data_IF_651419370466
#
_entry.id   IF_651419370466
#
_cell.length_a   1.000
_cell.length_b   1.000
_cell.length_c   1.000
_cell.angle_alpha   90.00
_cell.angle_beta   90.00
_cell.angle_gamma   90.00
#
_symmetry.space_group_name_H-M   'P 1'
#
loop_
_entity.id
_entity.type
_entity.pdbx_description
1 polymer ?
#
# COMPACT_ATOMS: atom_id res chain seq x y z
N UNK A 1 -9.22 6.01 4.33
CA UNK A 1 -8.14 6.18 5.39
C UNK A 1 -7.21 4.80 5.56
N UNK A 2 -6.03 4.80 6.16
CA UNK A 2 -5.79 3.27 6.31
C UNK A 2 -6.45 2.32 7.28
N UNK A 3 -6.27 1.22 6.85
CA UNK A 3 -7.54 0.44 7.51
C UNK A 3 -7.00 0.10 8.79
N UNK A 4 -5.53 0.35 8.89
CA UNK A 4 -4.86 -0.40 10.25
C UNK A 4 -4.30 1.24 10.73
N UNK A 5 -4.49 1.02 12.27
CA UNK A 5 -4.40 2.45 12.62
C UNK A 5 -2.58 2.66 12.75
N UNK A 6 -1.76 3.86 12.20
CA UNK A 6 -0.73 3.93 12.33
C UNK A 6 -0.06 4.57 13.93
N UNK A 7 1.00 3.61 14.26
CA UNK A 7 1.73 3.52 15.88
C UNK A 7 3.07 4.52 15.70
N UNK A 8 2.97 4.95 16.77
CA UNK A 8 4.04 5.87 17.05
C UNK A 8 5.19 4.99 16.14
N UNK A 9 5.71 4.07 16.70
CA UNK A 9 7.30 3.19 15.71
C UNK A 9 6.58 2.79 14.51
N UNK A 10 5.64 3.05 14.05
CA UNK A 10 5.39 2.75 12.49
C UNK A 10 5.38 3.77 11.20
N UNK A 11 5.26 5.21 12.66
CA UNK A 11 5.76 6.26 12.02
C UNK A 11 7.37 6.67 11.88
N UNK A 12 7.97 5.76 12.89
CA UNK A 12 9.19 5.75 13.31
C UNK A 12 10.19 4.98 12.02
N UNK A 13 9.56 3.98 11.90
CA UNK A 13 9.98 3.15 10.99
C UNK A 13 10.04 3.60 9.39
N UNK A 14 8.69 4.34 9.32
CA UNK A 14 8.14 4.98 8.12
C UNK A 14 9.29 6.20 7.70
N UNK A 15 9.45 6.90 8.56
CA UNK A 15 10.28 8.08 8.41
C UNK A 15 11.79 7.94 8.33
N UNK A 16 12.39 7.22 9.21
CA UNK A 16 13.67 6.59 9.19
C UNK A 16 14.10 5.62 7.46
N UNK A 17 13.33 5.01 7.42
CA UNK A 17 13.39 3.84 6.18
C UNK A 17 12.95 4.12 5.07
N UNK A 18 11.64 5.05 4.68
CA UNK A 18 10.70 5.07 4.08
C UNK A 18 9.30 4.33 3.76
N UNK A 19 9.85 3.28 4.52
CA UNK A 19 8.71 2.04 4.84
C UNK A 19 8.14 1.44 5.97
N UNK A 20 6.77 0.80 5.88
CA UNK A 20 6.37 0.60 7.28
C UNK A 20 5.66 -1.02 6.51
N UNK A 21 5.96 -2.16 7.84
CA UNK A 21 5.45 -3.26 7.60
C UNK A 21 3.94 -3.36 6.78
N UNK A 22 2.91 -2.18 7.94
CA UNK A 22 1.43 -2.45 7.46
C UNK A 22 0.99 -1.33 6.35
N UNK A 23 2.01 -0.57 6.50
CA UNK A 23 1.33 0.96 5.47
C UNK A 23 2.80 1.43 4.47
N UNK A 24 3.32 0.18 4.03
CA UNK A 24 3.58 0.13 2.49
C UNK A 24 5.03 1.03 2.74
N UNK A 25 5.63 1.43 1.53
CA UNK A 25 6.64 2.27 0.97
C UNK A 25 6.74 3.94 0.67
N UNK A 26 6.82 4.87 1.30
CA UNK A 26 7.17 5.99 0.30
C UNK A 26 7.50 5.70 -1.00
N UNK A 27 6.92 6.14 -1.74
CA UNK A 27 7.10 5.56 -3.58
C UNK A 27 6.78 7.09 -4.18
N UNK A 28 7.34 7.08 -5.61
CA UNK A 28 6.91 7.85 -6.56
C UNK A 28 7.30 9.60 -5.98
N UNK A 29 6.57 10.41 -6.06
CA UNK A 29 6.82 12.23 -5.97
C UNK A 29 7.13 12.08 -4.10
N UNK A 30 6.88 11.06 -2.95
CA UNK A 30 7.34 11.00 -1.75
C UNK A 30 8.30 10.67 -1.37
N UNK A 31 9.14 9.92 -2.32
CA UNK A 31 10.33 9.32 -2.39
C UNK A 31 11.19 9.95 -1.62
N UNK A 32 11.67 11.24 -2.63
CA UNK A 32 13.12 12.04 -2.18
C UNK A 32 12.36 12.99 -0.63
N UNK A 33 11.47 12.70 -0.20
CA UNK A 33 10.87 14.01 0.94
C UNK A 33 11.01 12.79 2.16
N UNK A 34 11.18 11.74 1.91
CA UNK A 34 11.27 10.25 3.17
C UNK A 34 12.54 9.98 3.14
N UNK A 35 13.12 9.79 1.91
CA UNK A 35 14.63 8.71 1.74
C UNK A 35 15.47 9.96 1.93
N UNK A 36 15.54 11.00 1.34
CA UNK A 36 16.27 11.60 1.53
C UNK A 36 16.44 13.14 2.36
N UNK A 37 14.95 13.42 2.44
CA UNK A 37 14.74 14.49 3.89
C UNK A 37 14.90 14.00 5.31
N UNK A 38 13.61 13.32 5.31
CA UNK A 38 13.36 13.06 6.76
C UNK A 38 14.30 12.24 7.38
N UNK A 39 14.54 10.99 6.67
CA UNK A 39 16.04 10.13 6.53
C UNK A 39 17.18 10.33 7.34
N UNK A 40 17.47 11.94 6.99
CA UNK A 40 18.61 12.37 7.12
C UNK A 40 18.38 13.33 8.48
N UNK A 41 17.63 12.93 8.95
CA UNK A 41 17.50 13.85 10.30
C UNK A 41 17.93 13.26 11.73
N UNK A 42 18.30 13.77 12.67
CA UNK A 42 18.60 13.31 13.45
C UNK A 42 17.54 12.26 14.45
N UNK A 43 17.74 11.38 14.94
CA UNK A 43 17.22 10.02 15.29
C UNK A 43 15.70 10.83 16.35
N UNK A 44 16.35 12.19 17.25
CA UNK A 44 15.78 12.76 18.54
C UNK A 44 14.65 13.46 17.29
N UNK A 45 14.68 14.03 16.21
CA UNK A 45 13.57 14.58 15.81
C UNK A 45 12.88 13.78 14.77
N UNK A 46 13.02 12.35 14.54
CA UNK A 46 12.27 11.35 14.25
C UNK A 46 11.67 10.81 15.00
N UNK A 47 11.56 10.86 16.53
CA UNK A 47 10.78 10.29 17.40
C UNK A 47 10.29 11.26 17.65
N UNK A 48 10.72 12.84 17.71
CA UNK A 48 9.21 13.88 18.20
C UNK A 48 8.74 13.74 16.76
N UNK A 49 8.69 13.78 16.03
CA UNK A 49 7.60 13.49 14.68
C UNK A 49 7.26 12.63 14.43
N UNK A 50 7.27 11.37 15.21
CA UNK A 50 6.67 10.04 15.29
C UNK A 50 5.46 10.27 16.35
N UNK A 51 6.06 10.77 17.54
CA UNK A 51 5.19 11.13 18.69
C UNK A 51 4.56 12.00 17.88
N UNK A 52 4.52 12.98 17.41
CA UNK A 52 3.37 14.06 17.16
C UNK A 52 2.55 13.23 16.14
N UNK A 53 2.84 12.81 15.08
CA UNK A 53 1.97 12.20 14.23
C UNK A 53 0.71 11.06 15.13
N UNK A 54 1.71 10.44 15.80
CA UNK A 54 0.82 9.29 16.38
C UNK A 54 -0.29 10.11 17.70
N UNK A 55 -0.09 11.03 18.13
CA UNK A 55 -1.37 11.57 19.02
C UNK A 55 -1.83 12.26 17.88
N UNK A 56 -1.52 12.90 16.74
CA UNK A 56 -2.56 13.00 15.87
C UNK A 56 -2.99 11.58 14.94
N UNK A 57 -2.79 10.71 14.93
CA UNK A 57 -3.31 9.02 14.89
C UNK A 57 -4.11 8.69 15.45
N UNK A 58 -4.40 9.52 16.51
CA UNK A 58 -5.22 9.08 18.28
C UNK A 58 -4.50 7.70 19.34
N UNK A 59 -3.05 7.94 19.53
CA UNK A 59 -2.06 6.68 19.95
C UNK A 59 -2.57 5.52 19.85
N UNK A 60 -2.20 5.18 19.00
CA UNK A 60 -2.12 3.93 18.96
C UNK A 60 -0.94 2.79 19.62
N UNK A 61 -1.27 1.74 20.24
CA UNK A 61 -0.19 1.56 20.86
C UNK A 61 -0.02 -0.37 20.73
N UNK A 62 -1.37 -0.51 20.16
CA UNK A 62 -2.14 -2.10 19.86
C UNK A 62 -1.00 -2.47 18.71
N UNK A 63 -0.72 -3.90 18.99
CA UNK A 63 0.06 -4.83 18.28
C UNK A 63 -1.05 -4.89 17.15
N UNK A 64 -0.75 -4.67 16.40
CA UNK A 64 -1.39 -4.85 14.92
C UNK A 64 -1.77 -6.62 13.84
N UNK A 65 -0.53 -7.29 14.66
CA UNK A 65 -0.32 -8.63 14.36
C UNK A 65 -1.72 -9.18 14.58
N UNK A 66 -2.24 -9.05 15.82
CA UNK A 66 -3.79 -9.42 15.96
C UNK A 66 -4.61 -8.66 15.90
N UNK A 67 -4.63 -7.64 15.03
CA UNK A 67 -6.01 -6.74 14.55
C UNK A 67 -6.68 -7.67 13.92
N UNK A 68 -8.18 -7.63 14.02
CA UNK A 68 -9.22 -8.39 13.22
C UNK A 68 -9.05 -7.68 12.23
N UNK A 69 -8.67 -6.22 11.87
CA UNK A 69 -8.73 -5.80 10.18
C UNK A 69 -7.72 -6.64 9.65
N UNK A 70 -6.41 -6.76 9.84
CA UNK A 70 -5.44 -7.36 9.24
C UNK A 70 -6.15 -9.06 8.59
N UNK A 71 -6.83 -9.70 9.67
CA UNK A 71 -6.96 -10.64 9.38
C UNK A 71 -8.13 -10.90 8.11
N UNK A 72 -8.81 -9.90 8.67
CA UNK A 72 -10.10 -9.90 7.04
C UNK A 72 -8.88 -9.43 6.34
N UNK A 73 -8.16 -8.42 6.07
CA UNK A 73 -7.83 -8.39 4.77
C UNK A 73 -6.61 -9.25 4.08
N UNK A 74 -6.17 -10.05 4.77
CA UNK A 74 -5.71 -11.13 4.28
C UNK A 74 -6.17 -12.29 3.71
N UNK A 75 -7.74 -12.87 4.56
CA UNK A 75 -8.48 -13.33 4.18
C UNK A 75 -8.94 -13.17 2.78
N UNK A 76 -9.31 -11.57 2.52
CA UNK A 76 -10.03 -11.02 1.32
C UNK A 76 -9.28 -11.33 0.31
N UNK A 77 -7.89 -10.74 0.55
CA UNK A 77 -6.98 -11.16 -0.85
C UNK A 77 -6.74 -12.53 -1.39
N UNK A 78 -6.51 -13.37 -0.09
CA UNK A 78 -6.74 -14.87 -0.54
C UNK A 78 -7.86 -15.92 -1.30
N UNK A 79 -8.59 -14.72 -1.08
CA UNK A 79 -10.09 -15.18 -1.61
C UNK A 79 -10.10 -15.45 -3.49
N UNK A 80 -10.57 -16.80 -3.69
CA UNK A 80 -9.90 -17.03 -5.17
C UNK A 80 -11.34 -16.38 -5.75
N UNK A 81 -11.21 -15.66 -7.37
CA UNK A 81 -11.93 -15.20 -7.55
C UNK A 81 -12.03 -15.90 -9.35
N UNK A 82 -13.18 -16.44 -9.75
CA UNK A 82 -13.30 -17.00 -11.24
C UNK A 82 -12.95 -15.97 -12.30
N UNK A 83 -11.69 -16.18 -12.32
CA UNK A 83 -10.90 -15.44 -13.72
C UNK A 83 -11.72 -15.45 -15.10
N UNK A 84 -12.91 -16.84 -15.35
CA UNK A 84 -13.31 -16.67 -16.38
C UNK A 84 -14.67 -15.26 -16.25
N UNK A 85 -14.98 -15.15 -15.73
CA UNK A 85 -16.22 -13.94 -14.74
C UNK A 85 -15.74 -12.86 -14.84
N UNK A 86 -14.69 -12.57 -13.87
CA UNK A 86 -14.14 -11.54 -13.74
C UNK A 86 -12.90 -10.87 -14.22
N UNK A 87 -13.21 -9.59 -15.15
CA UNK A 87 -12.00 -9.07 -16.07
C UNK A 87 -10.80 -8.67 -15.42
N UNK A 88 -11.25 -7.60 -13.82
CA UNK A 88 -10.29 -7.30 -13.55
C UNK A 88 -8.90 -8.00 -12.69
N UNK A 89 -10.10 -9.51 -12.25
CA UNK A 89 -9.10 -10.34 -11.48
C UNK A 89 -8.39 -10.79 -12.73
N UNK A 90 -8.57 -11.13 -13.91
CA UNK A 90 -7.94 -11.87 -14.68
C UNK A 90 -6.45 -10.73 -15.21
N UNK A 91 -6.96 -9.02 -14.93
CA UNK A 91 -5.84 -8.79 -15.27
C UNK A 91 -4.24 -8.59 -14.24
N UNK A 92 -5.12 -8.64 -12.71
CA UNK A 92 -4.61 -8.69 -11.94
C UNK A 92 -3.40 -10.00 -11.45
N UNK A 93 -3.81 -10.90 -12.16
CA UNK A 93 -3.87 -12.19 -12.19
C UNK A 93 -2.42 -12.39 -12.94
N UNK A 94 -2.59 -11.93 -14.46
CA UNK A 94 -1.51 -11.58 -15.47
C UNK A 94 -0.87 -10.84 -15.23
N UNK A 95 -1.12 -9.45 -14.48
CA UNK A 95 0.11 -8.68 -14.01
C UNK A 95 0.58 -8.18 -12.94
N UNK A 96 -0.07 -8.11 -11.77
CA UNK A 96 0.17 -8.24 -10.32
C UNK A 96 0.63 -9.03 -9.46
N UNK A 97 -0.29 -9.76 -9.58
CA UNK A 97 -0.09 -11.59 -8.53
C UNK A 97 1.97 -12.05 -8.54
N UNK A 98 2.02 -11.84 -9.41
CA UNK A 98 3.92 -12.09 -9.34
C UNK A 98 4.36 -11.78 -7.91
N UNK A 99 4.44 -10.11 -7.88
CA UNK A 99 5.27 -9.67 -7.19
C UNK A 99 3.79 -9.13 -5.59
N UNK A 100 2.95 -9.23 -5.71
CA UNK A 100 1.74 -8.91 -4.74
C UNK A 100 0.75 -10.44 -4.31
N UNK A 101 1.59 -11.31 -4.59
CA UNK A 101 0.27 -12.86 -4.09
C UNK A 101 0.48 -12.64 -2.49
N UNK A 102 -1.03 -13.57 -2.38
CA UNK A 102 -1.15 -13.51 -0.91
C UNK A 102 -0.22 -14.26 -0.42
N UNK A 103 1.04 -13.65 0.47
CA UNK A 103 1.57 -15.09 1.15
C UNK A 103 0.79 -14.70 2.83
N UNK A 104 0.96 -16.03 3.48
CA UNK A 104 -0.07 -15.99 5.12
C UNK A 104 1.04 -15.14 5.98
N UNK A 105 2.04 -14.74 5.29
CA UNK A 105 2.30 -13.47 6.36
C UNK A 105 3.32 -12.39 5.38
N UNK A 106 3.18 -11.05 6.09
CA UNK A 106 3.22 -9.92 5.62
C UNK A 106 4.93 -9.84 5.18
N UNK A 107 5.37 -9.25 3.98
CA UNK A 107 6.87 -9.35 3.64
C UNK A 107 6.71 -8.01 3.02
N UNK A 108 8.34 -7.01 3.85
CA UNK A 108 8.73 -5.93 3.73
C UNK A 108 8.64 -6.00 2.02
N UNK A 109 8.41 -4.50 1.67
CA UNK A 109 8.35 -4.78 -0.03
C UNK A 109 7.72 -4.99 -1.02
N UNK A 110 6.39 -6.33 -0.23
CA UNK A 110 5.73 -6.75 -0.85
C UNK A 110 3.99 -6.51 0.08
N UNK A 111 3.43 -4.87 -0.39
CA UNK A 111 2.29 -5.35 0.49
C UNK A 111 1.35 -5.88 0.55
N UNK A 112 0.55 -6.21 1.70
CA UNK A 112 -0.61 -6.81 1.24
C UNK A 112 -1.82 -5.60 0.61
N UNK A 113 -2.37 -5.76 -0.79
CA UNK A 113 -3.05 -4.41 -1.22
C UNK A 113 -4.07 -4.52 -0.38
N UNK A 114 -5.12 -5.63 0.16
CA UNK A 114 -6.30 -5.04 0.54
C UNK A 114 -5.93 -5.00 2.17
N UNK A 115 -4.71 -3.73 2.69
CA UNK A 115 -4.04 -3.45 3.36
C UNK A 115 -4.33 -1.89 2.95
N UNK A 116 -3.35 -1.49 1.89
CA UNK A 116 -3.19 -0.37 1.12
C UNK A 116 -4.02 0.86 1.42
N UNK A 117 -3.31 1.54 1.76
CA UNK A 117 -4.44 2.99 2.06
C UNK A 117 -4.76 3.33 0.75
N UNK A 118 -4.33 3.11 -0.35
CA UNK A 118 -4.79 3.84 -2.00
C UNK A 118 -5.92 2.61 -2.33
N UNK A 119 -6.45 1.70 -1.81
CA UNK A 119 -7.40 1.05 -2.10
C UNK A 119 -8.89 1.29 -1.31
N UNK A 120 -8.58 2.67 -0.16
CA UNK A 120 -9.33 2.61 0.91
C UNK A 120 -9.50 3.96 1.06
N UNK A 121 -9.19 5.06 -0.38
CA UNK A 121 -9.25 6.44 -0.16
C UNK A 121 -10.34 6.47 -1.26
N UNK A 122 -11.46 7.34 -0.33
CA UNK A 122 -12.68 7.74 -1.64
C UNK A 122 -12.01 8.47 -2.97
N UNK A 123 -10.74 8.94 -3.76
CA UNK A 123 -10.71 9.28 -4.60
C UNK A 123 -9.62 8.22 -5.11
N UNK A 124 -9.84 7.67 -6.46
CA UNK A 124 -9.16 6.80 -6.95
C UNK A 124 -7.30 6.67 -7.42
N UNK A 125 -7.27 8.36 -7.72
CA UNK A 125 -6.53 9.26 -8.31
C UNK A 125 -4.43 8.47 -7.95
N UNK A 126 -4.91 8.30 -6.86
CA UNK A 126 -3.63 7.87 -5.85
C UNK A 126 -3.43 6.19 -6.24
N UNK A 127 -4.46 5.77 -5.79
CA UNK A 127 -4.20 4.11 -6.60
C UNK A 127 -3.61 3.93 -8.16
N UNK A 128 -4.50 5.08 -9.14
CA UNK A 128 -4.47 5.12 -10.29
C UNK A 128 -3.02 5.33 -10.74
N UNK A 129 -2.30 6.50 -10.22
CA UNK A 129 -0.95 6.83 -10.62
C UNK A 129 0.05 5.70 -10.01
N UNK A 130 -0.36 5.08 -8.93
CA UNK A 130 0.51 4.10 -8.05
C UNK A 130 0.95 3.12 -9.46
N UNK A 131 -0.10 2.78 -10.15
CA UNK A 131 -0.34 1.01 -11.09
C UNK A 131 0.06 2.42 -12.24
N UNK A 132 0.16 3.45 -13.09
CA UNK A 132 0.26 3.71 -14.07
C UNK A 132 2.00 4.09 -14.15
N UNK A 133 2.92 4.97 -13.03
CA UNK A 133 3.73 5.12 -12.67
C UNK A 133 4.94 4.20 -12.50
N UNK A 134 4.04 3.30 -11.22
CA UNK A 134 5.16 2.37 -10.96
C UNK A 134 5.84 2.94 -9.42
N UNK A 135 7.21 2.35 -9.32
CA UNK A 135 8.23 2.60 -8.50
C UNK A 135 9.57 2.39 -8.99
N UNK A 136 10.73 2.77 -9.12
CA UNK A 136 12.03 2.42 -9.34
C UNK A 136 12.65 1.91 -8.02
N UNK A 137 13.63 1.17 -8.53
CA UNK A 137 14.44 0.43 -7.15
C UNK A 137 15.48 1.58 -6.51
N UNK A 138 15.45 2.63 -6.67
CA UNK A 138 16.34 4.08 -5.54
C UNK A 138 14.70 4.94 -4.72
N UNK A 139 13.52 4.64 -5.68
CA UNK A 139 12.11 5.15 -5.10
C UNK A 139 11.85 4.64 -3.72
N UNK A 140 12.14 3.60 -3.31
CA UNK A 140 10.94 2.87 -2.55
C UNK A 140 12.40 2.11 -1.40
N UNK A 141 11.70 0.68 -0.84
CA UNK A 141 12.86 -0.06 -0.41
C UNK A 141 13.69 -0.85 -1.49
N UNK A 142 14.99 -0.22 -1.38
CA UNK A 142 16.28 -1.00 -2.18
C UNK A 142 16.26 -2.25 -2.63
N UNK A 143 16.25 -2.23 -4.28
CA UNK A 143 16.15 -3.29 -5.07
C UNK A 143 14.64 -3.63 -5.07
N UNK A 144 13.72 -2.84 -4.51
CA UNK A 144 12.22 -3.58 -4.91
C UNK A 144 11.71 -2.60 -6.12
N UNK A 145 11.06 -3.05 -6.98
CA UNK A 145 10.47 -2.36 -8.06
C UNK A 145 9.10 -2.56 -8.27
N UNK A 146 8.08 -1.91 -8.53
CA UNK A 146 6.68 -1.77 -8.69
C UNK A 146 6.91 -1.19 -10.92
N UNK A 147 6.70 -2.04 -11.79
CA UNK A 147 6.71 -1.77 -12.96
C UNK A 147 5.49 -0.54 -13.26
N UNK A 148 6.09 0.21 -14.31
CA UNK A 148 4.73 1.35 -14.56
C UNK A 148 3.82 0.76 -15.62
N UNK A 149 2.91 0.93 -15.44
CA UNK A 149 1.96 0.54 -16.53
C UNK A 149 0.87 1.33 -17.78
N UNK A 150 0.95 2.45 -17.51
CA UNK A 150 1.02 3.50 -18.32
C UNK A 150 0.85 3.49 -20.05
N UNK A 151 1.93 2.67 -20.37
CA UNK A 151 2.05 2.39 -22.05
C UNK A 151 1.75 0.90 -22.28
N UNK A 152 1.49 0.25 -20.81
CA UNK A 152 1.21 -1.41 -21.37
C UNK A 152 -0.62 -1.65 -21.22
N UNK A 153 -1.18 -1.03 -20.27
CA UNK A 153 -2.54 -0.88 -20.34
C UNK A 153 -3.38 0.49 -20.82
N UNK A 154 -5.09 -0.11 -21.00
CA UNK A 154 -5.50 1.23 -21.40
C UNK A 154 -6.36 1.43 -20.40
N UNK A 155 -6.81 2.68 -20.00
CA UNK A 155 -8.04 3.37 -19.06
C UNK A 155 -8.61 2.22 -18.40
N UNK A 156 -9.23 1.76 -19.57
CA UNK A 156 -10.41 0.45 -19.17
C UNK A 156 -9.99 -0.38 -18.05
N UNK A 157 -8.37 -1.04 -18.60
CA UNK A 157 -7.66 -2.24 -17.99
C UNK A 157 -7.50 -1.85 -16.67
N UNK A 158 -6.77 -0.51 -16.75
CA UNK A 158 -6.43 0.19 -15.40
C UNK A 158 -8.05 0.32 -14.25
N UNK A 159 -8.63 1.01 -14.51
CA UNK A 159 -10.22 1.02 -13.80
C UNK A 159 -10.83 -0.66 -13.68
N UNK A 160 -10.68 -1.53 -14.58
CA UNK A 160 -10.72 -3.01 -14.23
C UNK A 160 -10.31 -3.90 -12.89
N UNK A 161 -8.65 -2.92 -13.12
CA UNK A 161 -7.86 -3.44 -11.62
C UNK A 161 -8.34 -2.64 -10.70
N UNK A 162 -8.16 -1.41 -10.60
CA UNK A 162 -8.67 -0.61 -9.59
C UNK A 162 -9.70 -0.81 -8.97
N UNK A 163 -10.84 -1.00 -9.78
CA UNK A 163 -12.09 -1.62 -9.55
C UNK A 163 -12.22 -3.40 -8.73
N UNK A 164 -11.47 -3.86 -9.04
CA UNK A 164 -11.10 -5.46 -8.48
C UNK A 164 -10.61 -5.46 -7.25
N UNK A 165 -9.63 -4.44 -7.11
CA UNK A 165 -8.16 -4.51 -5.87
C UNK A 165 -9.23 -3.90 -4.19
N UNK A 166 -9.95 -2.94 -5.00
CA UNK A 166 -10.88 -2.19 -4.14
C UNK A 166 -12.27 -2.88 -3.40
N UNK A 167 -12.86 -3.57 -4.47
CA UNK A 167 -13.78 -4.84 -4.21
C UNK A 167 -12.84 -6.21 -3.25
N UNK A 168 -11.76 -6.15 -3.33
CA UNK A 168 -10.98 -7.46 -2.75
C UNK A 168 -10.53 -6.33 -1.35
N UNK A 169 -10.54 -5.25 -1.03
CA UNK A 169 -10.61 -4.38 0.04
C UNK A 169 -11.67 -4.35 0.91
N UNK A 170 -12.78 -5.13 0.34
CA UNK A 170 -14.10 -4.87 0.49
C UNK A 170 -14.38 -3.57 1.07
N UNK A 171 -14.37 -2.85 0.15
CA UNK A 171 -14.92 -1.06 -0.16
C UNK A 171 -15.86 -1.01 -1.10
N UNK A 172 -16.62 -0.29 -0.85
CA UNK A 172 -17.93 0.31 -1.83
C UNK A 172 -17.18 0.79 -3.10
N UNK A 173 -18.00 0.29 -4.30
CA UNK A 173 -17.26 1.22 -5.47
C UNK A 173 -17.29 2.74 -5.37
N UNK A 174 -16.32 2.95 -6.14
CA UNK A 174 -16.02 4.35 -5.66
C UNK A 174 -17.21 5.07 -7.11
N UNK A 175 -17.12 6.73 -6.58
CA UNK A 175 -18.23 7.10 -7.38
C UNK A 175 -18.00 7.30 -8.68
N UNK A 176 -19.35 7.55 -9.62
CA UNK A 176 -18.77 7.44 -11.26
C UNK A 176 -18.85 9.19 -11.40
#
# INVERSE_FOLDING_TARGET
MSPLPWRVQDFHEYLRTGNSLFHGSAAGPMAPVVHEGLSALPDADIKALSVYFGELAGDNNNEPAASPKLQTADQAQHKTTDLRIDHGARLYNSTCSACHYSSSQLVKGRPLLALGSATHLDDPSNLINVILDGFRSDQGIRGVVMPQFREALNDDDITAIATYLRQTANEQPWPI
#
